data_IF_271393823032
#
_entry.id   IF_271393823032
#
_cell.length_a   1.000
_cell.length_b   1.000
_cell.length_c   1.000
_cell.angle_alpha   90.00
_cell.angle_beta   90.00
_cell.angle_gamma   90.00
#
_symmetry.space_group_name_H-M   'P 1'
#
loop_
_entity.id
_entity.type
_entity.pdbx_description
1 polymer ?
#
# COMPACT_ATOMS: atom_id res chain seq x y z
N UNK A 1 14.59 -12.30 -1.92
CA UNK A 1 16.02 -11.47 -2.07
C UNK A 1 16.37 -10.19 -2.17
N UNK A 2 17.20 -9.62 -1.89
CA UNK A 2 17.10 -7.67 -1.56
C UNK A 2 17.54 -7.59 -3.11
N UNK A 3 17.41 -6.40 -3.89
CA UNK A 3 18.04 -5.60 -4.64
C UNK A 3 19.19 -5.58 -4.42
N UNK A 4 20.22 -5.87 -5.53
CA UNK A 4 22.17 -6.25 -5.80
C UNK A 4 22.15 -4.87 -5.37
N UNK A 5 23.23 -4.10 -4.56
CA UNK A 5 24.03 -2.80 -4.57
C UNK A 5 24.28 -2.64 -5.80
N UNK A 6 24.81 -3.61 -6.89
CA UNK A 6 25.07 -3.51 -8.10
C UNK A 6 24.35 -2.90 -8.94
N UNK A 7 22.84 -3.14 -9.06
CA UNK A 7 22.17 -2.87 -9.51
C UNK A 7 21.41 -1.20 -9.30
N UNK A 8 21.47 -1.00 -7.98
CA UNK A 8 21.37 0.28 -7.30
C UNK A 8 21.91 1.19 -7.54
N UNK A 9 23.59 0.92 -7.93
CA UNK A 9 24.74 1.38 -7.57
C UNK A 9 24.37 2.33 -9.51
N UNK A 10 24.39 1.06 -10.82
CA UNK A 10 24.09 1.04 -11.85
C UNK A 10 23.40 2.29 -11.86
N UNK A 11 21.79 1.72 -11.70
CA UNK A 11 20.99 2.56 -11.77
C UNK A 11 21.06 4.18 -11.36
N UNK A 12 21.61 4.65 -9.73
CA UNK A 12 21.63 5.50 -9.34
C UNK A 12 22.99 6.27 -9.72
N UNK A 13 23.72 5.74 -10.04
CA UNK A 13 25.34 6.37 -10.66
C UNK A 13 26.29 6.89 -9.04
N UNK A 14 25.42 5.94 -8.10
CA UNK A 14 26.52 6.96 -6.33
C UNK A 14 26.36 5.65 -5.76
N UNK A 15 27.52 5.08 -5.26
CA UNK A 15 27.50 3.70 -4.16
C UNK A 15 26.13 3.81 -3.17
N UNK A 16 25.71 2.74 -3.31
CA UNK A 16 24.24 1.89 -2.95
C UNK A 16 24.73 1.28 -1.45
N UNK A 17 23.54 1.20 -0.79
CA UNK A 17 23.78 0.79 0.49
C UNK A 17 22.70 -1.17 0.28
N UNK A 18 23.65 -1.59 1.52
CA UNK A 18 22.56 -3.04 1.16
C UNK A 18 21.16 -2.88 1.44
N UNK A 19 20.27 -2.92 1.04
CA UNK A 19 18.79 -3.03 1.31
C UNK A 19 18.60 -3.95 2.61
N UNK A 20 17.67 -3.92 3.74
CA UNK A 20 17.54 -4.81 4.81
C UNK A 20 16.28 -4.99 4.38
N UNK A 21 15.64 -6.36 4.65
CA UNK A 21 14.28 -6.62 4.38
C UNK A 21 14.22 -7.78 5.32
N UNK A 22 13.27 -7.14 6.61
CA UNK A 22 13.12 -8.39 7.44
C UNK A 22 11.56 -8.81 7.82
N UNK A 23 12.03 -10.70 7.38
CA UNK A 23 10.35 -11.28 7.62
C UNK A 23 10.33 -12.31 8.67
N UNK A 24 9.47 -11.91 9.98
CA UNK A 24 8.49 -12.72 10.54
C UNK A 24 8.05 -14.03 10.05
N UNK A 25 8.20 -15.40 10.12
CA UNK A 25 7.21 -15.93 9.65
C UNK A 25 5.96 -16.19 11.10
N UNK A 26 4.74 -17.09 10.85
CA UNK A 26 3.86 -17.44 11.78
C UNK A 26 4.03 -18.18 12.83
N UNK A 27 4.61 -18.97 12.48
CA UNK A 27 6.12 -20.32 13.18
C UNK A 27 6.64 -19.73 14.47
N UNK A 28 7.15 -18.73 13.81
CA UNK A 28 8.63 -17.76 14.30
C UNK A 28 8.20 -17.69 16.21
N UNK A 29 6.81 -17.18 16.69
CA UNK A 29 5.91 -17.41 17.62
C UNK A 29 4.63 -17.01 17.90
N UNK A 30 3.88 -17.39 18.97
CA UNK A 30 2.55 -17.66 18.90
C UNK A 30 1.65 -16.46 18.65
N UNK A 31 2.27 -15.54 19.32
CA UNK A 31 1.09 -14.20 19.45
C UNK A 31 1.58 -13.07 18.53
N UNK A 32 1.04 -12.46 18.00
CA UNK A 32 1.35 -11.06 17.09
C UNK A 32 2.48 -10.08 18.22
N UNK A 33 2.32 -10.04 19.11
CA UNK A 33 2.96 -9.01 19.82
C UNK A 33 4.58 -10.24 20.16
N UNK A 34 4.76 -11.12 20.18
CA UNK A 34 5.54 -11.70 19.79
C UNK A 34 6.44 -11.62 18.88
N UNK A 35 6.16 -12.11 17.72
CA UNK A 35 6.34 -11.43 16.73
C UNK A 35 6.84 -10.29 16.33
N UNK A 36 5.68 -9.18 16.66
CA UNK A 36 6.52 -7.91 16.37
C UNK A 36 7.79 -7.59 17.39
N UNK A 37 8.04 -8.12 18.45
CA UNK A 37 9.18 -8.22 18.95
C UNK A 37 10.33 -8.55 18.11
N UNK A 38 10.10 -10.15 17.71
CA UNK A 38 11.45 -10.40 16.66
C UNK A 38 11.49 -9.44 15.48
N UNK A 39 10.05 -9.10 15.14
CA UNK A 39 10.87 -8.24 14.14
C UNK A 39 11.51 -6.46 14.44
N UNK A 40 11.38 -6.35 15.78
CA UNK A 40 12.18 -5.36 16.32
C UNK A 40 13.78 -5.66 16.35
N UNK A 41 13.78 -7.17 17.80
CA UNK A 41 15.20 -7.56 17.33
C UNK A 41 15.91 -7.73 16.39
N UNK A 42 15.07 -8.34 14.85
CA UNK A 42 15.54 -8.44 13.61
C UNK A 42 16.27 -7.14 13.03
N UNK A 43 15.46 -6.05 13.11
CA UNK A 43 15.53 -4.46 12.65
C UNK A 43 16.94 -4.36 13.10
N UNK A 44 17.02 -4.38 14.69
CA UNK A 44 18.14 -3.84 15.16
C UNK A 44 19.91 -4.19 15.35
N UNK A 45 19.00 -5.88 14.73
CA UNK A 45 20.32 -6.81 14.46
C UNK A 45 21.00 -6.34 13.12
N UNK A 46 20.21 -5.67 12.22
CA UNK A 46 20.81 -5.05 10.45
C UNK A 46 20.94 -4.21 10.80
N UNK A 47 21.09 -3.23 11.91
CA UNK A 47 20.83 -1.52 12.08
C UNK A 47 19.73 -0.66 10.49
N UNK A 48 18.57 -1.31 11.20
CA UNK A 48 17.79 -0.46 10.37
C UNK A 48 17.46 0.46 10.72
N UNK A 49 17.54 0.82 12.11
CA UNK A 49 17.14 2.09 12.73
C UNK A 49 18.66 3.56 12.14
N UNK A 50 19.61 2.73 12.01
CA UNK A 50 20.39 3.97 10.90
C UNK A 50 20.09 3.93 9.51
N UNK A 51 19.36 3.68 9.36
CA UNK A 51 18.58 3.87 7.69
C UNK A 51 17.87 5.22 7.38
N UNK A 52 17.77 5.49 6.29
CA UNK A 52 17.03 7.02 5.74
C UNK A 52 15.24 6.21 6.24
N UNK A 53 14.85 5.65 5.96
CA UNK A 53 13.28 5.02 6.22
C UNK A 53 13.28 3.45 6.68
N UNK A 54 12.21 3.20 7.41
CA UNK A 54 11.79 1.72 7.83
C UNK A 54 10.53 1.59 7.30
N UNK A 55 10.20 0.65 6.57
CA UNK A 55 8.84 0.36 5.40
C UNK A 55 8.58 -0.59 6.30
N UNK A 56 7.11 -0.38 6.92
CA UNK A 56 6.19 -2.04 7.44
C UNK A 56 5.29 -2.48 6.24
N UNK A 57 5.60 -3.35 6.10
CA UNK A 57 4.86 -3.65 4.91
C UNK A 57 3.98 -4.68 5.31
N UNK A 58 2.60 -4.56 5.26
CA UNK A 58 1.49 -5.87 5.54
C UNK A 58 1.48 -6.71 5.09
N UNK A 59 1.50 -7.98 4.92
CA UNK A 59 1.10 -9.01 3.96
C UNK A 59 0.04 -9.72 3.63
N UNK A 60 0.13 -9.95 2.85
CA UNK A 60 -1.32 -10.62 1.87
C UNK A 60 -1.32 -12.43 2.19
N UNK A 61 -2.09 -12.28 3.63
CA UNK A 61 -2.26 -13.80 4.24
C UNK A 61 -1.35 -14.69 4.54
N UNK A 62 -0.03 -15.16 3.44
CA UNK A 62 0.72 -16.69 3.54
C UNK A 62 2.38 -15.51 4.05
N UNK A 63 2.18 -14.40 4.23
CA UNK A 63 3.35 -13.61 4.40
C UNK A 63 4.00 -12.46 3.43
N UNK A 64 3.33 -13.39 1.88
CA UNK A 64 4.11 -12.58 0.47
C UNK A 64 3.95 -11.37 0.60
N UNK A 65 5.06 -10.29 0.81
CA UNK A 65 5.00 -8.55 0.20
C UNK A 65 5.27 -9.03 -1.10
N UNK A 66 4.27 -8.15 -2.08
CA UNK A 66 4.82 -7.60 -3.15
C UNK A 66 6.31 -7.49 -3.87
N UNK A 67 6.73 -7.80 -4.48
CA UNK A 67 8.57 -7.03 -4.70
C UNK A 67 8.29 -5.44 -5.73
N UNK A 68 6.79 -5.83 -6.51
CA UNK A 68 6.96 -4.32 -6.83
C UNK A 68 6.24 -2.83 -5.78
N UNK A 69 5.87 -3.15 -4.74
CA UNK A 69 5.48 -2.22 -3.47
C UNK A 69 7.19 -1.89 -2.56
N UNK A 70 8.36 -3.01 -2.83
CA UNK A 70 9.15 -2.82 -2.25
C UNK A 70 10.50 -2.44 -2.78
N UNK A 71 10.71 -2.69 -3.69
CA UNK A 71 11.65 -2.83 -5.28
C UNK A 71 12.21 -1.43 -5.22
N UNK A 72 10.81 -0.50 -5.56
CA UNK A 72 10.49 0.57 -5.78
C UNK A 72 11.46 1.43 -4.78
N UNK A 73 11.23 1.48 -3.33
CA UNK A 73 11.84 1.87 -2.11
C UNK A 73 13.64 1.39 -2.28
N UNK A 74 14.08 0.54 -2.45
CA UNK A 74 15.24 0.19 -2.84
C UNK A 74 15.93 1.28 -3.54
N UNK A 75 15.35 1.51 -4.72
CA UNK A 75 16.07 1.96 -5.73
C UNK A 75 15.65 3.60 -5.29
N UNK A 76 14.93 3.98 -5.10
CA UNK A 76 14.78 5.41 -5.06
C UNK A 76 15.20 6.08 -3.71
N UNK A 77 15.73 5.12 -2.71
CA UNK A 77 16.62 5.72 -1.56
C UNK A 77 17.79 5.14 -1.73
N UNK A 78 18.15 4.47 -3.04
CA UNK A 78 19.36 3.90 -3.32
C UNK A 78 20.45 2.80 -2.17
N UNK A 79 19.47 2.08 -1.76
CA UNK A 79 19.58 1.06 -0.74
C UNK A 79 19.56 1.52 0.93
N UNK A 80 19.28 2.78 0.69
CA UNK A 80 18.71 2.96 2.35
C UNK A 80 17.45 3.16 3.26
N UNK A 81 17.55 1.69 3.00
CA UNK A 81 15.95 1.47 3.50
C UNK A 81 15.95 -0.16 4.23
N UNK A 82 14.86 0.01 5.33
CA UNK A 82 14.77 -1.32 5.79
C UNK A 82 13.56 -1.54 5.70
N UNK A 83 12.73 -2.74 4.99
CA UNK A 83 11.36 -3.17 4.97
C UNK A 83 11.49 -4.00 6.28
N UNK A 84 10.51 -3.97 7.00
CA UNK A 84 9.75 -5.21 7.81
C UNK A 84 8.43 -5.66 7.23
N UNK A 85 7.75 -7.14 7.58
CA UNK A 85 6.85 -7.65 6.99
C UNK A 85 6.76 -8.71 8.20
N UNK A 86 5.42 -9.12 8.28
CA UNK A 86 5.71 -10.60 9.13
C UNK A 86 4.20 -11.20 8.90
N UNK A 87 3.78 -12.85 8.86
CA UNK A 87 3.09 -13.40 8.25
C UNK A 87 2.06 -13.49 9.17
N UNK A 88 0.57 -13.72 9.19
CA UNK A 88 -0.43 -13.83 9.55
C UNK A 88 -1.07 -14.84 9.58
N UNK A 89 -1.04 -15.32 8.77
CA UNK A 89 -1.87 -16.63 8.17
C UNK A 89 -1.13 -17.91 7.35
N UNK A 90 -1.94 -18.85 7.21
CA UNK A 90 -1.28 -19.53 5.75
C UNK A 90 -2.36 -19.81 4.91
N UNK A 91 -3.05 -19.05 4.58
CA UNK A 91 -4.37 -19.70 3.48
C UNK A 91 -3.73 -18.66 2.41
N UNK A 92 -4.08 -18.86 1.14
CA UNK A 92 -3.88 -18.32 -0.16
C UNK A 92 -4.97 -16.69 -0.10
N UNK A 93 -4.70 -16.01 -0.26
CA UNK A 93 -4.95 -14.58 -0.03
C UNK A 93 -6.20 -14.45 -0.58
N UNK A 94 -6.74 -15.22 -1.48
CA UNK A 94 -8.26 -14.92 -1.88
C UNK A 94 -9.27 -15.39 -0.95
N UNK A 95 -8.87 -16.93 -0.17
CA UNK A 95 -9.20 -17.17 0.44
C UNK A 95 -9.33 -17.02 1.70
N UNK A 96 -8.13 -16.04 2.47
CA UNK A 96 -8.46 -15.55 3.63
C UNK A 96 -9.18 -13.87 3.94
N UNK A 97 -10.26 -13.49 2.56
CA UNK A 97 -10.68 -12.46 2.69
C UNK A 97 -11.91 -12.71 3.54
N UNK A 98 -12.66 -13.68 4.09
CA UNK A 98 -13.27 -14.02 4.59
C UNK A 98 -13.29 -14.03 6.17
N UNK A 99 -12.01 -14.91 6.13
CA UNK A 99 -11.88 -15.21 7.44
C UNK A 99 -11.04 -14.49 8.57
N UNK A 100 -9.76 -14.28 7.97
CA UNK A 100 -8.62 -13.46 8.45
C UNK A 100 -8.05 -12.14 8.35
N UNK A 101 -9.66 -11.13 8.26
CA UNK A 101 -9.46 -10.13 8.42
C UNK A 101 -9.04 -9.37 9.48
N UNK A 102 -9.71 -9.90 10.96
CA UNK A 102 -9.16 -9.33 12.27
C UNK A 102 -7.61 -10.23 12.65
N UNK A 103 -7.21 -10.65 11.99
CA UNK A 103 -5.72 -11.48 12.52
C UNK A 103 -5.04 -10.62 11.28
N UNK A 104 -5.27 -9.94 10.19
CA UNK A 104 -4.36 -9.19 9.51
C UNK A 104 -4.68 -7.90 10.35
N UNK A 105 -4.97 -7.44 10.74
CA UNK A 105 -5.42 -6.19 11.88
C UNK A 105 -4.27 -6.33 12.96
N UNK A 106 -5.11 -7.20 13.79
CA UNK A 106 -3.86 -7.45 14.86
C UNK A 106 -2.40 -7.24 14.38
N UNK A 107 -2.30 -8.22 13.76
CA UNK A 107 -0.76 -8.32 13.25
C UNK A 107 -0.27 -6.89 12.84
N UNK A 108 -0.55 -6.19 12.19
CA UNK A 108 -0.59 -4.68 11.79
C UNK A 108 -0.03 -3.70 13.09
N UNK A 109 -0.99 -3.93 13.97
CA UNK A 109 -1.26 -3.22 15.02
C UNK A 109 -0.32 -3.65 16.12
N UNK A 110 0.61 -4.90 16.34
CA UNK A 110 1.54 -5.31 17.14
C UNK A 110 2.65 -5.27 16.42
N UNK A 111 3.21 -4.80 14.92
CA UNK A 111 4.28 -4.83 14.68
C UNK A 111 4.43 -2.91 14.54
N UNK A 112 3.34 -2.23 13.78
CA UNK A 112 3.24 -0.68 13.77
C UNK A 112 4.36 -0.34 15.44
N UNK A 113 2.86 -0.84 16.25
CA UNK A 113 3.17 -0.01 17.45
C UNK A 113 4.77 -0.80 18.50
N UNK A 114 5.42 -1.83 17.93
CA UNK A 114 6.72 -2.31 18.34
C UNK A 114 7.68 -0.95 18.08
N UNK A 115 7.26 -1.29 16.66
CA UNK A 115 8.47 -0.43 15.72
C UNK A 115 8.27 1.03 16.34
N UNK A 116 7.15 1.83 16.17
CA UNK A 116 7.10 2.92 16.58
C UNK A 116 7.50 2.96 18.47
N UNK A 117 7.43 2.33 19.32
CA UNK A 117 7.61 2.50 20.92
C UNK A 117 9.83 2.25 20.27
N UNK A 118 10.34 1.57 19.48
CA UNK A 118 11.42 1.24 19.27
C UNK A 118 12.02 2.67 18.86
N UNK A 119 10.94 3.22 17.95
CA UNK A 119 11.71 4.53 16.71
C UNK A 119 11.47 5.60 18.34
N UNK A 120 11.09 5.47 19.56
CA UNK A 120 10.61 6.73 20.26
C UNK A 120 11.95 7.30 21.60
N UNK A 121 12.48 5.49 21.16
CA UNK A 121 13.89 5.51 22.28
C UNK A 121 15.06 5.80 20.55
N UNK A 122 15.40 6.15 19.62
CA UNK A 122 16.13 6.91 18.95
C UNK A 122 15.68 8.11 19.08
N UNK A 123 17.25 9.04 19.38
CA UNK A 123 17.23 9.93 19.15
C UNK A 123 16.49 11.39 18.05
N UNK A 124 15.60 11.70 18.07
CA UNK A 124 14.59 12.40 17.05
C UNK A 124 16.07 12.96 15.75
N UNK A 125 16.47 13.72 16.34
CA UNK A 125 17.73 14.50 14.83
C UNK A 125 17.92 13.04 13.82
N UNK A 126 17.77 11.54 14.51
CA UNK A 126 18.58 10.45 14.08
C UNK A 126 17.46 9.55 13.83
N UNK A 127 16.09 9.58 13.99
CA UNK A 127 15.14 8.28 13.29
C UNK A 127 14.84 8.64 12.10
N UNK A 128 14.88 7.13 11.52
CA UNK A 128 14.65 7.28 9.95
C UNK A 128 12.69 7.69 9.81
N UNK A 129 12.60 7.98 9.13
CA UNK A 129 11.37 8.01 8.64
C UNK A 129 10.07 6.80 8.63
N UNK A 130 9.12 6.60 9.54
CA UNK A 130 8.27 5.66 9.13
C UNK A 130 7.31 5.63 8.23
N UNK A 131 7.37 4.26 7.23
CA UNK A 131 6.23 4.25 6.18
C UNK A 131 5.57 2.79 6.53
N UNK A 132 4.27 3.08 5.61
CA UNK A 132 3.76 1.82 5.99
C UNK A 132 2.90 1.45 4.79
N UNK A 133 2.81 0.40 4.32
CA UNK A 133 1.94 -0.43 3.10
C UNK A 133 1.61 -1.08 3.11
N UNK A 134 0.75 -1.70 1.88
CA UNK A 134 0.28 -3.06 1.46
C UNK A 134 -0.99 -3.04 0.83
N UNK A 135 -0.81 -4.66 -0.07
CA UNK A 135 -1.79 -4.50 -1.06
C UNK A 135 -2.38 -5.50 -0.59
N UNK A 136 -4.10 -5.48 -1.12
CA UNK A 136 -5.21 -6.50 -1.07
C UNK A 136 -5.10 -6.52 0.29
N UNK A 137 -5.39 -7.59 1.30
CA UNK A 137 -5.49 -7.69 2.54
C UNK A 137 -4.32 -7.19 3.03
N UNK A 138 -3.19 -7.34 2.80
CA UNK A 138 -2.73 -6.25 3.29
C UNK A 138 -2.29 -4.80 3.63
N UNK A 139 -3.00 -4.07 2.51
CA UNK A 139 -3.95 -2.93 2.66
C UNK A 139 -5.06 -2.78 3.67
N UNK A 140 -5.87 -3.49 3.83
CA UNK A 140 -7.30 -4.16 5.02
C UNK A 140 -5.94 -3.86 5.98
N UNK A 141 -5.28 -4.49 6.23
CA UNK A 141 -4.57 -4.62 7.42
C UNK A 141 -3.67 -3.33 8.15
N UNK A 142 -3.21 -3.16 7.50
CA UNK A 142 -2.13 -1.47 7.26
C UNK A 142 -3.47 -0.30 7.87
N UNK A 143 -3.94 -0.62 6.77
CA UNK A 143 -5.13 0.57 7.93
C UNK A 143 -6.17 0.50 8.69
N UNK A 144 -6.52 -0.93 9.40
CA UNK A 144 -6.92 -1.28 10.28
C UNK A 144 -6.01 -1.06 11.54
N UNK A 145 -4.30 -0.53 11.24
CA UNK A 145 -3.92 0.07 12.63
C UNK A 145 -3.93 1.14 12.96
N UNK A 146 -4.97 2.03 12.09
CA UNK A 146 -5.25 3.50 12.43
C UNK A 146 -6.55 3.58 12.68
N UNK A 147 -7.03 4.45 13.54
CA UNK A 147 -8.53 4.58 13.44
C UNK A 147 -9.11 5.76 12.41
N UNK A 148 -8.31 6.73 11.79
CA UNK A 148 -8.68 7.86 11.22
C UNK A 148 -7.57 7.85 10.30
N UNK A 149 -7.47 9.19 9.25
CA UNK A 149 -5.90 9.52 8.27
C UNK A 149 -5.62 10.40 9.57
N UNK A 150 -5.71 11.41 10.45
CA UNK A 150 -5.42 12.03 11.46
C UNK A 150 -4.26 11.44 12.46
N UNK A 151 -5.00 9.82 12.52
CA UNK A 151 -3.86 8.88 13.46
C UNK A 151 -2.69 8.20 12.91
N UNK A 152 -3.39 7.92 11.58
CA UNK A 152 -2.07 7.61 10.15
C UNK A 152 -0.96 8.72 10.30
N UNK A 153 -1.50 10.04 9.97
CA UNK A 153 -0.53 10.88 9.59
C UNK A 153 0.21 11.08 10.91
N UNK A 154 -0.17 10.69 12.23
CA UNK A 154 0.86 11.13 13.51
C UNK A 154 1.53 10.04 14.16
N UNK A 155 0.88 9.03 13.64
CA UNK A 155 1.39 7.59 13.50
C UNK A 155 2.83 7.23 12.85
N UNK A 156 2.40 7.79 11.27
CA UNK A 156 3.76 7.88 9.89
C UNK A 156 3.88 8.72 9.21
N UNK A 157 5.57 8.54 8.53
CA UNK A 157 5.40 9.75 8.01
C UNK A 157 5.30 9.87 6.32
N UNK A 158 4.40 8.66 5.95
CA UNK A 158 3.23 8.34 4.58
C UNK A 158 3.03 7.08 4.89
N UNK A 159 2.09 6.71 3.71
CA UNK A 159 1.69 5.90 3.38
C UNK A 159 0.89 4.63 1.93
N UNK A 160 1.12 3.55 1.14
CA UNK A 160 0.26 3.31 0.43
C UNK A 160 -0.20 2.10 0.58
N UNK A 161 -1.24 2.41 0.01
CA UNK A 161 -2.26 1.26 -0.18
C UNK A 161 -2.59 0.99 -1.30
N UNK A 162 -2.88 -0.55 -1.98
CA UNK A 162 -2.80 -1.08 -3.14
C UNK A 162 -4.26 -1.82 -3.25
N UNK A 163 -5.67 -1.41 -3.78
CA UNK A 163 -6.37 -2.47 -4.02
C UNK A 163 -6.90 -2.65 -2.79
N UNK A 164 -7.58 -1.82 -1.79
CA UNK A 164 -7.94 -2.17 -0.73
C UNK A 164 -9.47 -2.59 -0.67
N UNK A 165 -9.69 -3.96 0.12
CA UNK A 165 -11.14 -4.54 -0.19
C UNK A 165 -11.76 -3.06 0.00
N UNK A 166 -12.81 -3.70 -0.20
CA UNK A 166 -14.13 -2.66 0.17
C UNK A 166 -14.53 -2.66 1.76
N UNK A 167 -14.63 -3.28 1.92
CA UNK A 167 -14.64 -3.58 3.60
C UNK A 167 -13.48 -2.85 4.20
N UNK A 168 -12.87 -2.33 3.62
CA UNK A 168 -11.50 -1.27 4.50
C UNK A 168 -12.36 -0.25 4.94
N UNK A 169 -12.40 -0.30 6.11
CA UNK A 169 -13.49 1.07 6.60
C UNK A 169 -12.60 2.40 6.36
N UNK A 170 -11.32 2.46 6.52
CA UNK A 170 -10.82 3.99 6.86
C UNK A 170 -11.18 4.39 4.84
N UNK A 171 -10.73 3.38 4.08
CA UNK A 171 -10.94 4.17 2.90
C UNK A 171 -12.55 4.00 2.13
N UNK A 172 -13.04 3.22 2.85
CA UNK A 172 -14.87 3.87 2.42
C UNK A 172 -15.07 4.74 2.82
N UNK A 173 -14.82 5.29 4.54
CA UNK A 173 -15.44 6.45 4.82
C UNK A 173 -14.66 7.58 4.49
N UNK A 174 -13.86 7.77 3.77
CA UNK A 174 -12.77 8.83 3.24
C UNK A 174 -13.35 8.91 1.80
N UNK A 175 -13.42 7.32 1.17
CA UNK A 175 -14.51 7.82 -0.52
C UNK A 175 -15.99 8.52 0.02
N UNK A 176 -16.75 7.81 1.02
CA UNK A 176 -17.70 8.31 0.74
C UNK A 176 -17.86 10.05 1.24
N UNK A 177 -16.82 10.56 1.88
CA UNK A 177 -16.96 11.68 2.58
C UNK A 177 -15.82 12.88 1.12
N UNK A 178 -16.16 12.21 0.25
CA UNK A 178 -15.49 12.77 -0.46
C UNK A 178 -15.95 14.05 -1.33
N UNK A 179 -15.30 14.90 -2.41
CA UNK A 179 -16.33 16.12 -2.87
C UNK A 179 -16.93 16.01 -3.25
N UNK A 180 -18.32 16.48 -3.59
CA UNK A 180 -19.25 16.41 -4.53
C UNK A 180 -18.80 16.58 -6.17
N UNK A 181 -19.25 15.88 -7.21
CA UNK A 181 -18.59 15.72 -8.38
C UNK A 181 -17.30 14.92 -8.66
N UNK A 182 -16.94 14.22 -7.87
CA UNK A 182 -15.46 13.32 -7.52
C UNK A 182 -16.14 12.01 -7.82
N UNK A 183 -15.79 10.99 -9.00
CA UNK A 183 -16.00 9.75 -8.80
C UNK A 183 -15.72 9.15 -7.74
N UNK A 184 -16.27 7.43 -7.25
CA UNK A 184 -16.05 6.87 -6.29
C UNK A 184 -14.45 6.08 -6.73
N UNK A 185 -14.47 6.01 -8.28
CA UNK A 185 -13.45 5.20 -8.82
C UNK A 185 -11.98 6.53 -8.26
N UNK A 186 -11.87 7.56 -8.28
CA UNK A 186 -11.05 8.72 -8.28
C UNK A 186 -11.33 9.73 -7.14
N UNK A 187 -11.77 9.55 -6.15
CA UNK A 187 -12.38 10.33 -5.29
C UNK A 187 -11.09 11.83 -4.98
N UNK A 188 -11.66 12.72 -4.48
CA UNK A 188 -11.13 13.89 -4.20
C UNK A 188 -11.37 13.81 -2.58
N UNK A 189 -10.77 13.70 -1.53
CA UNK A 189 -11.08 14.35 -0.26
C UNK A 189 -10.27 15.28 0.09
N UNK A 190 -10.83 16.05 1.54
CA UNK A 190 -10.27 17.17 1.81
C UNK A 190 -8.98 18.27 0.53
N UNK A 191 -9.36 18.22 -0.57
CA UNK A 191 -8.64 19.09 -1.61
C UNK A 191 -7.46 17.94 -1.66
N UNK A 192 -7.33 16.70 -1.77
CA UNK A 192 -6.42 16.10 -1.40
C UNK A 192 -4.38 16.58 -1.28
N UNK A 193 -5.44 16.79 0.36
CA UNK A 193 -3.93 17.96 1.10
C UNK A 193 -3.15 16.61 1.85
N UNK A 194 -3.03 15.26 2.54
CA UNK A 194 -2.78 14.48 3.05
C UNK A 194 -3.14 13.17 2.69
N UNK A 195 -4.15 12.60 1.66
CA UNK A 195 -4.32 11.21 0.98
C UNK A 195 -4.96 11.85 -0.38
N UNK A 196 -4.21 10.67 -1.44
CA UNK A 196 -4.56 10.87 -2.38
C UNK A 196 -5.11 9.74 -3.24
N UNK A 197 -5.85 9.58 -4.78
CA UNK A 197 -5.91 8.06 -5.00
C UNK A 197 -5.66 8.59 -6.67
N UNK A 198 -5.09 7.38 -7.05
CA UNK A 198 -4.36 6.92 -8.16
C UNK A 198 -4.95 5.75 -8.81
N UNK A 199 -5.77 5.96 -9.90
CA UNK A 199 -5.42 5.02 -10.95
C UNK A 199 -4.20 4.91 -12.08
N UNK A 200 -3.74 5.98 -12.02
CA UNK A 200 -2.65 5.76 -13.08
C UNK A 200 -1.48 7.39 -12.54
N UNK A 201 -0.17 7.05 -12.44
CA UNK A 201 1.08 7.83 -11.93
C UNK A 201 0.17 9.08 -12.30
N UNK A 202 -0.34 10.03 -13.27
CA UNK A 202 -0.85 11.33 -13.59
C UNK A 202 -1.75 11.37 -12.42
N UNK A 203 -2.51 10.52 -12.26
CA UNK A 203 -3.42 11.30 -11.26
C UNK A 203 -2.97 11.89 -9.80
N UNK A 204 -2.05 11.66 -9.95
CA UNK A 204 -1.08 11.69 -8.11
C UNK A 204 -1.26 13.57 -8.54
N UNK A 205 -0.97 13.91 -9.47
CA UNK A 205 -0.74 15.74 -9.51
C UNK A 205 -2.05 16.33 -9.57
N UNK A 206 -3.21 15.53 -9.44
CA UNK A 206 -4.73 16.04 -9.18
C UNK A 206 -4.92 15.95 -7.50
N UNK A 207 -5.97 16.36 -7.04
CA UNK A 207 -6.21 17.98 -7.42
C UNK A 207 -4.51 19.25 -7.26
N UNK A 208 -4.76 20.12 -7.81
CA UNK A 208 -3.61 20.88 -8.09
C UNK A 208 -3.04 21.62 -6.66
N UNK A 209 -3.98 21.09 -5.77
CA UNK A 209 -3.51 21.50 -4.54
C UNK A 209 -1.93 20.91 -4.16
N UNK A 210 -1.34 21.90 -2.94
CA UNK A 210 -0.33 21.08 -2.44
C UNK A 210 -0.27 20.03 -1.70
N UNK A 211 -0.04 19.00 -2.05
CA UNK A 211 0.41 17.42 -1.47
C UNK A 211 1.01 17.72 0.51
N UNK A 212 0.43 17.74 1.29
CA UNK A 212 1.68 17.82 2.23
C UNK A 212 1.84 16.51 3.01
N UNK A 213 3.06 17.07 3.75
CA UNK A 213 3.65 15.45 4.50
C UNK A 213 3.19 15.80 5.54
N UNK A 214 3.22 14.39 6.47
CA UNK A 214 2.95 13.24 6.16
C UNK A 214 1.53 13.01 4.52
N UNK A 215 2.10 11.72 3.41
CA UNK A 215 1.39 11.19 2.68
C UNK A 215 0.70 9.85 2.26
N UNK A 216 -0.15 9.75 2.18
CA UNK A 216 -1.00 8.80 1.99
C UNK A 216 -1.68 8.39 0.39
N UNK A 217 -1.40 7.77 0.18
CA UNK A 217 -1.78 7.55 -1.65
C UNK A 217 -2.44 5.94 -1.20
N UNK A 218 -3.55 5.85 -1.76
CA UNK A 218 -4.35 4.53 -2.32
C UNK A 218 -4.39 4.63 -4.26
N UNK A 219 -3.87 3.75 -4.42
CA UNK A 219 -3.36 2.95 -5.81
C UNK A 219 -4.64 1.87 -5.52
N UNK A 220 -5.74 2.26 -6.73
CA UNK A 220 -6.66 1.42 -7.08
C UNK A 220 -7.30 1.44 -8.21
N UNK A 221 -6.93 -0.01 -9.31
CA UNK A 221 -7.91 0.67 -10.61
C UNK A 221 -9.24 0.46 -10.78
N UNK A 222 -9.90 1.47 -11.47
CA UNK A 222 -11.15 1.62 -11.52
C UNK A 222 -12.07 0.08 -11.80
N UNK A 223 -10.83 -1.13 -12.38
CA UNK A 223 -11.55 -2.03 -12.90
C UNK A 223 -11.04 -3.01 -11.86
N UNK A 224 -10.40 -2.97 -10.96
CA UNK A 224 -10.14 -4.00 -9.75
C UNK A 224 -11.58 -4.44 -9.01
N UNK A 225 -11.62 -5.98 -9.31
CA UNK A 225 -12.64 -6.00 -8.55
C UNK A 225 -12.83 -6.33 -6.84
N UNK A 226 -11.58 -6.60 -6.41
CA UNK A 226 -10.97 -6.54 -4.95
C UNK A 226 -11.79 -5.04 -4.41
N UNK A 227 -11.87 -4.34 -4.85
CA UNK A 227 -11.78 -3.06 -4.80
C UNK A 227 -13.41 -2.66 -4.76
N UNK A 228 -14.33 -3.19 -5.45
CA UNK A 228 -15.71 -3.19 -5.44
C UNK A 228 -16.82 -3.90 -5.46
N UNK A 229 -15.68 -5.40 -4.99
CA UNK A 229 -16.60 -6.50 -4.80
C UNK A 229 -17.14 -5.94 -3.20
N UNK A 230 -18.60 -5.95 -3.02
CA UNK A 230 -19.50 -6.07 -1.97
C UNK A 230 -20.42 -6.77 -1.75
N UNK A 231 -21.03 -7.52 -1.01
CA UNK A 231 -22.32 -7.79 -0.94
C UNK A 231 -23.67 -7.10 -0.91
N UNK A 232 -23.00 -6.01 -0.48
CA UNK A 232 -24.32 -5.04 -0.68
C UNK A 232 -24.33 -4.65 -2.04
N UNK A 233 -24.37 -4.80 -3.24
CA UNK A 233 -24.29 -4.79 -4.28
C UNK A 233 -25.53 -5.37 -4.49
N UNK A 234 -25.54 -6.68 -4.04
CA UNK A 234 -26.93 -7.37 -4.19
C UNK A 234 -28.39 -6.58 -3.83
N UNK A 235 -27.92 -5.88 -2.76
CA UNK A 235 -29.48 -4.69 -3.01
C UNK A 235 -29.44 -3.44 -2.72
N UNK A 236 -28.10 -2.75 -3.22
CA UNK A 236 -27.82 -0.96 -3.16
C UNK A 236 -27.08 -0.75 -4.36
N UNK A 237 -27.52 0.11 -5.75
CA UNK A 237 -26.18 0.61 -6.84
C UNK A 237 -25.07 1.23 -6.07
N UNK A 238 -23.62 1.08 -6.08
CA UNK A 238 -22.88 1.55 -5.68
C UNK A 238 -22.54 2.63 -6.91
N UNK A 239 -22.30 4.02 -6.20
CA UNK A 239 -21.94 5.24 -7.04
C UNK A 239 -21.16 5.17 -8.28
N UNK A 240 -20.40 4.03 -8.07
CA UNK A 240 -19.25 3.75 -9.36
C UNK A 240 -19.87 3.27 -10.70
N UNK A 241 -21.22 2.53 -10.26
CA UNK A 241 -22.12 1.77 -11.75
C UNK A 241 -23.13 3.31 -11.90
N UNK A 242 -22.78 4.33 -10.95
CA UNK A 242 -24.44 5.45 -11.59
C UNK A 242 -23.01 6.81 -11.87
N UNK A 243 -22.08 6.96 -11.68
CA UNK A 243 -20.88 7.85 -12.60
C UNK A 243 -20.41 7.34 -13.27
N UNK A 244 -19.41 8.49 -14.42
CA UNK A 244 -18.82 8.76 -15.09
C UNK A 244 -17.59 7.21 -14.90
N UNK A 245 -17.45 5.90 -15.73
CA UNK A 245 -16.21 5.37 -15.58
C UNK A 245 -15.27 5.53 -16.07
N UNK A 246 -14.40 4.95 -14.65
CA UNK A 246 -13.14 5.15 -14.73
C UNK A 246 -12.40 3.65 -16.21
N UNK A 247 -11.08 4.13 -16.41
CA UNK A 247 -10.52 3.10 -17.40
C UNK A 247 -10.77 1.63 -17.13
N UNK A 248 -11.02 0.94 -18.37
CA UNK A 248 -11.19 -0.46 -18.01
C UNK A 248 -12.42 -0.90 -17.67
N UNK A 249 -13.26 0.13 -17.24
CA UNK A 249 -14.45 -0.53 -16.92
C UNK A 249 -15.72 -0.33 -18.40
N UNK A 250 -16.33 -1.37 -18.24
CA UNK A 250 -17.64 -1.60 -18.94
C UNK A 250 -18.97 -1.07 -18.67
N UNK A 251 -19.73 -0.23 -19.81
CA UNK A 251 -20.60 0.10 -19.72
C UNK A 251 -22.03 -0.92 -19.43
N UNK A 252 -22.62 -0.75 -18.41
CA UNK A 252 -23.46 -2.18 -18.19
C UNK A 252 -24.58 -1.37 -16.83
N UNK A 253 -25.98 -2.02 -17.28
CA UNK A 253 -26.90 -1.68 -15.98
C UNK A 253 -26.50 -1.92 -15.09
N UNK A 254 -27.01 -1.94 -13.88
CA UNK A 254 -26.85 -2.47 -12.23
C UNK A 254 -28.15 -3.24 -11.81
N UNK A 255 -27.63 -4.25 -12.46
CA UNK A 255 -28.77 -5.52 -12.03
C UNK A 255 -28.25 -6.48 -11.07
N UNK A 256 -28.75 -6.26 -9.70
CA UNK A 256 -27.68 -6.61 -8.71
C UNK A 256 -27.40 -8.14 -8.59
N UNK A 257 -27.72 -9.27 -8.64
CA UNK A 257 -27.78 -10.62 -8.65
C UNK A 257 -26.69 -10.80 -9.75
N UNK A 258 -26.83 -10.33 -11.29
CA UNK A 258 -25.88 -10.55 -12.23
C UNK A 258 -24.81 -9.60 -11.89
N UNK A 259 -24.78 -8.07 -11.14
CA UNK A 259 -23.82 -7.41 -11.26
C UNK A 259 -22.66 -8.08 -10.12
N UNK A 260 -23.58 -8.88 -8.97
CA UNK A 260 -22.91 -9.68 -7.97
C UNK A 260 -21.66 -10.73 -8.17
N UNK A 261 -23.06 -11.16 -9.68
CA UNK A 261 -22.13 -12.53 -9.99
C UNK A 261 -20.50 -12.43 -10.76
N UNK A 262 -20.98 -11.26 -11.79
CA UNK A 262 -20.12 -10.92 -12.36
C UNK A 262 -18.81 -10.67 -11.41
N UNK A 263 -18.96 -9.68 -10.33
CA UNK A 263 -17.63 -8.72 -9.92
C UNK A 263 -17.41 -10.32 -8.86
N UNK A 264 -17.71 -11.26 -8.88
CA UNK A 264 -17.16 -12.72 -8.20
C UNK A 264 -16.88 -12.94 -8.63
N UNK A 265 -16.88 -13.21 -10.43
CA UNK A 265 -16.25 -13.64 -10.80
C UNK A 265 -14.85 -13.62 -11.74
N UNK A 266 -14.91 -11.31 -11.83
CA UNK A 266 -13.65 -10.76 -12.12
C UNK A 266 -12.84 -10.95 -11.01
N UNK A 267 -13.34 -11.62 -9.72
CA UNK A 267 -11.85 -11.21 -8.47
C UNK A 267 -11.77 -12.73 -8.60
N UNK A 268 -12.01 -13.38 -9.10
CA UNK A 268 -11.00 -14.91 -9.30
C UNK A 268 -10.16 -14.82 -10.36
N UNK A 269 -10.60 -14.02 -11.55
CA UNK A 269 -9.38 -13.53 -12.82
C UNK A 269 -8.73 -12.17 -12.51
N UNK A 270 -8.56 -11.56 -11.44
CA UNK A 270 -8.30 -10.08 -11.19
C UNK A 270 -6.78 -10.10 -12.03
N UNK A 271 -5.86 -11.07 -11.44
CA UNK A 271 -4.71 -10.86 -11.42
C UNK A 271 -4.32 -11.20 -13.22
N UNK A 272 -5.34 -12.40 -13.88
CA UNK A 272 -4.83 -12.33 -15.10
C UNK A 272 -5.34 -11.54 -16.13
N UNK A 273 -4.76 -10.23 -15.98
CA UNK A 273 -4.79 -8.51 -16.83
C UNK A 273 -3.85 -7.86 -17.01
N UNK A 274 -3.59 -7.15 -18.15
CA UNK A 274 -2.42 -6.35 -18.06
C UNK A 274 -2.28 -5.12 -16.74
N UNK A 275 -1.22 -4.83 -16.57
CA UNK A 275 -1.50 -3.73 -15.42
C UNK A 275 -1.98 -2.23 -16.09
N UNK A 276 -2.13 -1.87 -14.73
CA UNK A 276 -3.40 -0.70 -14.66
C UNK A 276 -4.74 -1.35 -14.89
N UNK A 277 -5.35 -1.98 -14.71
CA UNK A 277 -6.32 -3.39 -14.99
C UNK A 277 -6.83 -4.07 -13.58
N UNK A 278 -7.89 -4.60 -13.08
CA UNK A 278 -7.99 -5.51 -12.64
C UNK A 278 -7.04 -5.33 -10.96
N UNK A 279 -6.64 -6.30 -10.43
CA UNK A 279 -5.71 -6.00 -9.18
C UNK A 279 -4.17 -6.67 -9.40
N UNK A 280 -3.75 -5.50 -10.62
CA UNK A 280 -2.54 -5.51 -11.43
C UNK A 280 -2.31 -3.78 -11.34
N UNK A 281 -1.43 -3.28 -10.31
CA UNK A 281 -0.73 -2.33 -10.47
C UNK A 281 0.23 -1.94 -10.84
N UNK A 282 1.70 -3.42 -11.38
CA UNK A 282 2.63 -3.20 -12.28
C UNK A 282 3.73 -2.05 -11.76
N UNK A 283 4.07 -0.83 -11.86
CA UNK A 283 4.92 0.03 -11.89
C UNK A 283 4.49 1.70 -11.02
N UNK A 284 2.80 1.61 -11.42
CA UNK A 284 2.40 2.49 -10.75
C UNK A 284 2.98 2.69 -8.68
N UNK A 285 3.41 2.06 -8.11
CA UNK A 285 4.04 2.00 -7.11
C UNK A 285 5.35 3.17 -6.87
N UNK A 286 5.88 3.30 -7.75
CA UNK A 286 7.36 3.93 -8.20
C UNK A 286 6.65 5.38 -8.10
N UNK A 287 5.96 5.75 -8.64
CA UNK A 287 5.10 7.19 -8.72
C UNK A 287 4.51 7.55 -7.51
N UNK A 288 3.61 6.28 -6.95
CA UNK A 288 3.11 6.59 -5.10
C UNK A 288 4.47 7.24 -4.34
N UNK A 289 5.63 5.98 -4.00
CA UNK A 289 6.71 6.20 -3.41
C UNK A 289 7.46 7.59 -3.82
N UNK A 290 7.54 7.91 -4.87
CA UNK A 290 8.23 9.19 -5.09
C UNK A 290 7.43 10.37 -4.56
N UNK A 291 6.24 10.12 -5.02
CA UNK A 291 5.59 11.59 -4.23
C UNK A 291 5.24 11.27 -2.28
N UNK A 292 5.22 10.59 -2.29
CA UNK A 292 4.89 9.98 -0.39
C UNK A 292 6.55 10.73 -0.44
N UNK A 293 7.60 9.98 -0.44
CA UNK A 293 8.99 10.35 0.14
C UNK A 293 9.58 11.50 -0.63
N UNK A 294 9.24 11.86 -1.61
CA UNK A 294 10.02 13.11 -2.14
C UNK A 294 11.56 13.10 -1.70
N UNK A 295 12.46 12.02 -2.17
CA UNK A 295 13.53 11.93 -1.90
C UNK A 295 14.64 12.99 -2.45
N UNK A 296 15.15 13.31 -1.78
CA UNK A 296 16.36 14.75 -2.19
C UNK A 296 17.01 14.76 -3.44
N UNK A 297 16.30 15.41 -4.29
CA UNK A 297 17.40 15.60 -5.91
C UNK A 297 16.57 14.15 -6.60
N UNK A 298 15.39 13.47 -6.27
CA UNK A 298 14.85 12.79 -7.17
C UNK A 298 13.61 13.39 -7.94
N UNK A 299 13.86 13.39 -9.34
CA UNK A 299 13.24 14.13 -10.32
C UNK A 299 11.87 13.15 -10.43
N UNK A 300 11.06 14.00 -11.66
CA UNK A 300 10.16 13.09 -12.04
C UNK A 300 10.36 12.64 -13.55
N UNK A 301 11.64 12.85 -14.25
CA UNK A 301 12.49 12.10 -15.47
C UNK A 301 12.88 10.65 -14.17
N UNK A 302 13.58 10.84 -13.15
CA UNK A 302 14.05 9.21 -12.30
C UNK A 302 12.74 8.44 -12.05
N UNK A 303 11.76 9.26 -12.06
CA UNK A 303 10.88 8.36 -11.71
C UNK A 303 9.88 7.75 -12.93
N UNK A 304 10.18 7.91 -14.16
CA UNK A 304 9.70 7.28 -15.34
C UNK A 304 10.75 6.63 -16.08
N UNK A 305 12.32 6.82 -15.93
CA UNK A 305 13.52 5.92 -15.85
C UNK A 305 13.49 4.88 -15.25
N UNK A 306 12.67 4.78 -13.82
CA UNK A 306 12.78 3.76 -12.55
C UNK A 306 11.50 2.62 -13.39
N UNK A 307 9.98 3.50 -13.62
CA UNK A 307 9.10 2.87 -14.18
C UNK A 307 9.52 2.07 -15.17
N UNK A 308 10.20 2.38 -16.24
CA UNK A 308 11.16 2.01 -17.40
C UNK A 308 11.85 0.62 -17.34
N UNK A 309 12.45 1.10 -16.16
CA UNK A 309 13.61 -0.53 -15.60
C UNK A 309 13.07 -1.25 -15.35
N UNK A 310 12.09 -1.29 -14.53
CA UNK A 310 11.16 -2.49 -13.60
C UNK A 310 10.30 -2.99 -14.25
N UNK A 311 9.52 -2.34 -15.13
CA UNK A 311 8.57 -2.33 -15.99
C UNK A 311 8.63 -3.27 -17.55
N UNK A 312 10.01 -3.19 -17.48
CA UNK A 312 10.87 -4.16 -18.94
C UNK A 312 11.17 -5.32 -18.75
#
# INVERSE_FOLDING_TARGET
>A
GVTPTAQLTSFSGRSAKDPIRVFVGIDSARTPDQRARLVVEELERFGAFDRAVIAIGTSAGSGTVDPGEVTPLEYLLNGDVATASTQYSILPSFLSFAVDRPNSVTESVAVLDAVRDRLEAVPAVQRPRLVVFGESLGAYGANGAFANLDDLIEMTDGAMFQGPPNATAMWRDYTDQRQPGTPEHLPVYDAGTHLRWANQPSDLSQPPTPFRAPRAVYLQNASDPVVWWSPDVLWARPDWLGEPRGPGVLTWPWLPVITFAGLSGDMMNSQGVPAGHGHVYGTDPVAAWADILRPAGWSAADTARLEQHLGG
#
